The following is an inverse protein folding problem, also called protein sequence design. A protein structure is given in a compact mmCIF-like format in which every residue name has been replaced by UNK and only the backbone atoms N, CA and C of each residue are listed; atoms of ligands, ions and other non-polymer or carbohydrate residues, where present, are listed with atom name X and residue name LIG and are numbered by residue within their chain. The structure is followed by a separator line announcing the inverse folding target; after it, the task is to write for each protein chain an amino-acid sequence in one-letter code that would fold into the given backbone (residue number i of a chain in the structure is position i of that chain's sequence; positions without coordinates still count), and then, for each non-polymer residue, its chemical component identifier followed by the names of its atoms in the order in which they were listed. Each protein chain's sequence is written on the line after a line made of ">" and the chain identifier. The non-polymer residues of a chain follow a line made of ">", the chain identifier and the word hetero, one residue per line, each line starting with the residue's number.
data_IF_509197898062
#
_entry.id   IF_509197898062
#
_cell.length_a   1.000
_cell.length_b   1.000
_cell.length_c   1.000
_cell.angle_alpha   90.00
_cell.angle_beta   90.00
_cell.angle_gamma   90.00
#
_symmetry.space_group_name_H-M   'P 1'
#
loop_
_entity.id
_entity.type
_entity.pdbx_description
1 polymer ?
#
# COMPACT_ATOMS: atom_id res chain seq x y z
N UNK A 1 -1.77 14.00 -4.52
CA UNK A 1 -3.17 14.10 -4.26
C UNK A 1 -3.07 12.13 -3.71
N UNK A 2 -3.93 11.78 -2.80
CA UNK A 2 -4.29 10.10 -2.29
C UNK A 2 -4.81 9.50 -3.46
N UNK A 3 -4.27 8.71 -3.79
CA UNK A 3 -4.85 7.18 -4.34
C UNK A 3 -5.78 6.18 -3.86
N UNK A 4 -7.01 5.89 -4.69
CA UNK A 4 -7.37 4.59 -3.04
C UNK A 4 -7.25 3.34 -4.01
N UNK A 5 -6.89 2.35 -3.08
CA UNK A 5 -6.93 1.01 -3.76
C UNK A 5 -6.69 -0.05 -2.94
N UNK A 6 -6.97 -1.23 -3.33
CA UNK A 6 -7.46 -2.35 -2.83
C UNK A 6 -6.09 -3.10 -2.18
N UNK A 7 -5.64 -3.85 -1.13
CA UNK A 7 -4.61 -4.76 -0.60
C UNK A 7 -4.81 -6.11 -1.80
N UNK A 8 -4.01 -6.31 -2.41
CA UNK A 8 -3.91 -7.81 -3.23
C UNK A 8 -3.35 -8.59 -2.04
N UNK A 9 -2.49 -8.27 -1.52
CA UNK A 9 -2.11 -9.24 -0.50
C UNK A 9 -0.81 -8.55 0.06
N UNK A 10 -0.40 -8.84 1.27
CA UNK A 10 0.88 -8.44 2.31
C UNK A 10 1.08 -9.43 3.14
N UNK A 11 2.54 -9.63 3.17
CA UNK A 11 2.92 -10.47 3.83
C UNK A 11 3.54 -9.88 4.85
N UNK A 12 2.83 -9.69 6.05
CA UNK A 12 4.02 -9.52 7.56
C UNK A 12 5.17 -10.40 7.73
N UNK A 13 5.48 -11.21 7.32
CA UNK A 13 6.77 -11.57 7.95
C UNK A 13 7.61 -10.94 6.87
N UNK A 14 7.48 -10.65 5.51
CA UNK A 14 8.85 -10.07 4.59
C UNK A 14 8.19 -8.80 4.86
N UNK A 15 7.33 -7.96 5.51
CA UNK A 15 6.92 -6.89 5.41
C UNK A 15 6.71 -5.85 4.09
N UNK A 16 5.98 -6.99 3.26
CA UNK A 16 5.65 -5.95 2.00
C UNK A 16 4.37 -6.50 1.43
N UNK A 17 3.97 -6.02 0.35
CA UNK A 17 2.99 -6.38 -0.37
C UNK A 17 2.55 -5.75 -1.91
N UNK A 18 0.96 -5.93 -2.55
CA UNK A 18 0.99 -5.29 -3.42
C UNK A 18 -0.47 -4.40 -3.27
N UNK A 19 -0.88 -3.41 -3.91
CA UNK A 19 -2.02 -2.68 -3.75
C UNK A 19 -2.89 -2.68 -5.32
N UNK A 20 -4.15 -3.07 -5.09
CA UNK A 20 -4.35 -2.98 -6.18
C UNK A 20 -4.93 -1.72 -7.14
N UNK A 21 -4.66 -0.93 -8.06
CA UNK A 21 -5.06 0.25 -8.73
C UNK A 21 -6.98 0.22 -9.14
N UNK A 22 -7.74 0.70 -9.10
CA UNK A 22 -8.81 0.90 -10.00
C UNK A 22 -8.98 0.97 -11.86
N UNK A 23 -8.03 1.88 -11.82
CA UNK A 23 -7.68 1.94 -13.61
C UNK A 23 -5.50 1.89 -13.79
N UNK A 24 -5.16 0.77 -13.05
CA UNK A 24 -3.94 0.56 -13.44
C UNK A 24 -3.24 -0.47 -12.96
N UNK A 25 -2.07 -0.46 -12.93
CA UNK A 25 -1.18 -1.73 -12.90
C UNK A 25 -0.70 -1.75 -10.96
N UNK A 26 -0.73 -2.67 -10.42
CA UNK A 26 -0.34 -3.18 -9.06
C UNK A 26 0.70 -1.87 -8.53
N UNK A 27 0.70 -1.97 -7.63
CA UNK A 27 1.57 -1.01 -6.68
C UNK A 27 1.96 -1.28 -5.42
N UNK A 28 3.59 -1.33 -5.42
CA UNK A 28 4.25 -2.07 -4.47
C UNK A 28 4.26 -1.44 -3.08
N UNK A 29 4.11 -1.89 -2.42
CA UNK A 29 3.74 -1.01 -0.59
C UNK A 29 5.09 -2.19 0.47
N UNK A 30 5.30 -1.11 1.16
CA UNK A 30 6.79 -1.53 2.14
C UNK A 30 6.10 -1.32 3.30
N UNK A 31 6.23 -2.19 4.24
CA UNK A 31 5.59 -1.85 5.97
C UNK A 31 5.89 -0.14 6.08
N UNK A 32 7.11 0.08 5.65
CA UNK A 32 7.43 0.85 6.38
C UNK A 32 6.76 2.50 5.44
N UNK A 33 5.92 2.40 4.43
CA UNK A 33 5.10 3.18 3.82
C UNK A 33 3.99 3.29 4.86
N UNK A 34 3.63 2.39 5.64
CA UNK A 34 2.13 2.59 6.14
C UNK A 34 2.06 3.27 7.04
N UNK A 35 1.12 4.14 7.05
CA UNK A 35 1.00 5.46 8.24
C UNK A 35 0.28 4.88 9.40
N UNK A 36 0.48 5.31 10.72
CA UNK A 36 0.04 5.06 11.83
C UNK A 36 0.73 4.75 13.13
N UNK A 37 -0.18 4.40 14.43
CA UNK A 37 0.71 3.93 15.59
C UNK A 37 0.63 2.63 15.49
N UNK A 38 2.01 1.69 15.54
CA UNK A 38 1.55 0.72 15.94
C UNK A 38 1.48 -0.41 14.99
N UNK A 39 0.67 -0.18 14.87
CA UNK A 39 -0.06 -1.61 13.89
C UNK A 39 0.62 -1.34 12.17
N UNK A 40 1.32 -1.47 11.35
CA UNK A 40 2.29 -1.47 10.46
C UNK A 40 1.58 -2.93 9.54
N UNK A 41 0.64 -3.24 9.57
CA UNK A 41 0.39 -4.37 8.45
C UNK A 41 -1.39 -3.66 7.59
N UNK A 42 -1.41 -4.80 6.71
CA UNK A 42 -2.54 -4.51 5.40
C UNK A 42 -2.28 -5.61 5.69
N UNK A 43 -4.45 -5.78 5.18
CA UNK A 43 -5.19 -7.16 4.82
C UNK A 43 -5.81 -7.11 3.56
N UNK A 44 -5.69 -8.21 3.02
CA UNK A 44 -6.31 -8.76 1.60
C UNK A 44 -7.75 -8.04 1.52
N UNK A 45 -7.95 -7.43 0.69
CA UNK A 45 -9.03 -6.75 0.07
C UNK A 45 -9.76 -5.81 0.85
N UNK A 46 -9.08 -5.00 2.16
CA UNK A 46 -8.90 -3.75 2.61
C UNK A 46 -8.60 -2.51 1.37
N UNK A 47 -9.53 -1.97 1.58
CA UNK A 47 -9.42 -0.79 0.90
C UNK A 47 -8.12 0.75 1.99
N UNK A 48 -7.16 1.05 1.30
CA UNK A 48 -6.70 1.98 1.44
C UNK A 48 -6.33 2.97 0.57
N UNK A 49 -5.89 4.13 1.05
CA UNK A 49 -5.44 5.48 0.34
C UNK A 49 -4.11 5.68 0.96
N UNK A 50 -3.06 6.32 -0.18
CA UNK A 50 -1.74 6.21 -0.32
C UNK A 50 -1.34 7.24 -1.34
N UNK A 51 0.00 7.59 -1.25
CA UNK A 51 0.35 8.54 -2.26
C UNK A 51 1.26 7.68 -3.39
N UNK A 52 1.21 7.59 -4.80
CA UNK A 52 2.33 6.84 -5.49
C UNK A 52 3.58 8.03 -5.76
N UNK A 53 4.88 7.37 -5.18
CA UNK A 53 5.96 7.87 -5.56
C UNK A 53 7.02 6.50 -6.23
N UNK A 54 8.31 7.22 -7.24
CA UNK A 54 8.83 6.96 -7.71
C UNK A 54 10.04 5.75 -7.06
N UNK A 55 9.89 4.72 -7.00
CA UNK A 55 11.27 4.03 -6.44
C UNK A 55 12.32 3.24 -6.92
N UNK A 56 12.81 2.46 -6.23
CA UNK A 56 14.21 1.80 -7.43
C UNK A 56 13.35 0.77 -8.13
N UNK A 57 12.13 0.05 -8.27
CA UNK A 57 12.03 -1.08 -8.43
C UNK A 57 10.60 -0.54 -9.12
N UNK A 58 10.64 1.03 -9.76
CA UNK A 58 9.02 1.64 -10.33
C UNK A 58 8.41 1.89 -9.21
N UNK A 59 6.67 1.88 -9.37
CA UNK A 59 6.29 2.95 -8.63
C UNK A 59 6.08 2.22 -7.51
N UNK A 60 5.96 2.95 -5.96
CA UNK A 60 5.33 2.31 -5.08
C UNK A 60 4.37 3.05 -3.99
N UNK A 61 3.63 2.79 -3.27
CA UNK A 61 2.96 3.37 -2.56
C UNK A 61 3.57 4.45 -1.62
N UNK A 62 3.11 5.36 -0.68
CA UNK A 62 3.69 5.73 0.64
C UNK A 62 2.35 6.75 1.06
N UNK A 63 2.95 6.58 2.33
CA UNK A 63 1.57 7.50 2.99
C UNK A 63 0.75 6.50 3.55
N UNK A 64 0.48 4.97 3.15
CA UNK A 64 -0.38 4.33 2.91
C UNK A 64 -1.20 4.67 4.23
N UNK A 65 -2.64 4.59 4.39
CA UNK A 65 -3.29 4.21 5.33
C UNK A 65 -5.26 4.09 4.83
N UNK A 66 -5.49 3.20 6.15
CA UNK A 66 -6.60 2.16 6.03
C UNK A 66 -7.43 3.35 5.27
N UNK A 67 -9.16 3.39 4.71
CA UNK A 67 -9.71 4.02 4.39
C UNK A 67 -11.11 3.47 5.26
N UNK A 68 -11.81 4.45 6.25
CA UNK A 68 -12.65 3.86 7.01
C UNK A 68 -13.59 3.98 6.50
#
# INVERSE_FOLDING_TARGET
>A
MATQGTVKWFSNEKGYGFIARPDGDDVFVHFSAISGDGYRTLQEGQTVEFDIVEGPKGKQAANVRPVA
#
